data_IF_353221069035
#
_entry.id   IF_353221069035
#
_cell.length_a   1.000
_cell.length_b   1.000
_cell.length_c   1.000
_cell.angle_alpha   90.00
_cell.angle_beta   90.00
_cell.angle_gamma   90.00
#
_symmetry.space_group_name_H-M   'P 1'
#
loop_
_entity.id
_entity.type
_entity.pdbx_description
1 polymer ?
#
# COMPACT_ATOMS: atom_id res chain seq x y z
N UNK A 1 11.32 -0.51 -22.45
CA UNK A 1 11.69 0.98 -21.98
C UNK A 1 10.50 1.84 -22.78
N UNK A 2 10.19 2.57 -21.98
CA UNK A 2 9.29 3.79 -22.82
C UNK A 2 9.94 4.52 -22.84
N UNK A 3 10.15 5.11 -24.06
CA UNK A 3 11.64 6.31 -24.29
C UNK A 3 10.40 7.27 -24.52
N UNK A 4 9.32 7.73 -24.58
CA UNK A 4 8.05 8.65 -24.93
C UNK A 4 7.75 8.85 -24.09
N UNK A 5 7.79 8.54 -22.58
CA UNK A 5 7.30 8.57 -21.18
C UNK A 5 7.52 10.06 -20.76
N UNK A 6 6.09 10.78 -20.33
CA UNK A 6 6.13 12.21 -20.42
C UNK A 6 6.04 11.95 -18.72
N UNK A 7 7.52 11.82 -17.94
CA UNK A 7 7.51 11.85 -16.34
C UNK A 7 6.60 12.77 -16.18
N UNK A 8 6.83 14.07 -16.13
CA UNK A 8 5.84 14.96 -15.01
C UNK A 8 4.56 15.16 -15.53
N UNK A 9 3.94 14.37 -17.18
CA UNK A 9 2.64 14.40 -16.81
C UNK A 9 2.41 13.50 -15.60
N UNK A 10 3.03 12.15 -15.46
CA UNK A 10 2.50 11.26 -14.71
C UNK A 10 2.82 11.80 -13.01
N UNK A 11 3.78 12.51 -12.93
CA UNK A 11 3.78 13.37 -11.71
C UNK A 11 2.72 14.01 -11.58
N UNK A 12 2.33 15.33 -12.39
CA UNK A 12 1.01 15.84 -12.47
C UNK A 12 -0.49 15.11 -11.68
N UNK A 13 -0.18 14.34 -12.64
CA UNK A 13 -1.50 13.22 -11.97
C UNK A 13 -1.66 12.64 -11.02
N UNK A 14 -0.55 12.17 -10.06
CA UNK A 14 -0.28 11.89 -9.03
C UNK A 14 -0.83 13.01 -7.94
N UNK A 15 -0.10 14.18 -8.56
CA UNK A 15 -0.40 15.38 -7.32
C UNK A 15 -1.82 16.11 -7.67
N UNK A 16 -2.58 15.71 -8.83
CA UNK A 16 -3.61 15.85 -9.32
C UNK A 16 -4.95 15.01 -8.02
N UNK A 17 -4.52 13.85 -7.77
CA UNK A 17 -4.91 12.66 -6.85
C UNK A 17 -4.87 13.05 -5.06
N UNK A 18 -3.49 13.43 -5.47
CA UNK A 18 -3.56 14.01 -3.71
C UNK A 18 -3.87 15.42 -3.62
N UNK A 19 -4.25 16.21 -4.49
CA UNK A 19 -5.20 17.87 -4.35
C UNK A 19 -6.74 17.58 -4.10
N UNK A 20 -7.31 16.33 -4.59
CA UNK A 20 -8.60 15.94 -5.03
C UNK A 20 -8.92 15.28 -3.25
N UNK A 21 -7.67 14.19 -2.73
CA UNK A 21 -7.97 13.64 -1.62
C UNK A 21 -7.99 14.81 -0.42
N UNK A 22 -6.78 15.33 -0.84
CA UNK A 22 -6.93 16.63 0.28
C UNK A 22 -8.06 17.62 0.43
N UNK A 23 -8.63 18.13 -0.58
CA UNK A 23 -9.47 19.01 -0.41
C UNK A 23 -10.74 18.34 -0.27
N UNK A 24 -10.99 16.85 0.30
CA UNK A 24 -12.16 16.38 1.51
C UNK A 24 -11.82 16.33 2.50
N UNK A 25 -10.49 16.42 2.85
CA UNK A 25 -10.07 16.28 4.61
C UNK A 25 -9.95 17.62 5.43
N UNK A 26 -11.17 18.00 6.58
CA UNK A 26 -10.75 19.52 6.84
C UNK A 26 -9.72 18.78 8.20
N UNK A 27 -8.55 19.88 8.14
CA UNK A 27 -7.37 19.88 9.03
C UNK A 27 -7.73 19.28 10.58
N UNK A 28 -8.69 19.38 11.30
CA UNK A 28 -9.17 18.96 12.06
C UNK A 28 -9.64 17.57 12.49
N UNK A 29 -9.55 16.55 10.83
CA UNK A 29 -9.98 15.14 10.73
C UNK A 29 -9.54 14.26 11.57
N UNK A 30 -9.86 13.60 12.54
CA UNK A 30 -8.76 12.55 13.02
C UNK A 30 -8.11 11.60 11.89
N UNK A 31 -6.57 10.78 12.60
CA UNK A 31 -6.33 10.06 11.70
C UNK A 31 -6.82 8.93 11.27
N UNK A 32 -7.44 8.24 11.82
CA UNK A 32 -8.43 7.14 11.76
C UNK A 32 -9.33 7.60 10.27
N UNK A 33 -10.12 8.56 10.41
CA UNK A 33 -10.90 9.27 9.39
C UNK A 33 -10.24 9.33 8.14
N UNK A 34 -9.01 10.19 8.41
CA UNK A 34 -8.66 10.78 7.23
C UNK A 34 -7.75 9.21 6.10
N UNK A 35 -7.94 8.12 7.13
CA UNK A 35 -7.03 7.08 6.58
C UNK A 35 -8.50 6.24 5.80
N UNK A 36 -9.70 6.37 6.53
CA UNK A 36 -10.89 5.95 6.01
C UNK A 36 -11.52 6.55 4.97
N UNK A 37 -11.20 7.67 4.79
CA UNK A 37 -11.23 8.70 3.57
C UNK A 37 -10.50 8.31 2.08
N UNK A 38 -8.95 7.96 2.71
CA UNK A 38 -8.34 7.64 1.66
C UNK A 38 -8.79 5.84 1.21
N UNK A 39 -8.58 5.06 2.03
CA UNK A 39 -8.78 4.24 1.52
C UNK A 39 -10.24 3.80 0.65
N UNK A 40 -11.52 4.60 0.90
CA UNK A 40 -12.64 4.72 0.02
C UNK A 40 -12.14 5.30 -1.15
N UNK A 41 -11.35 6.77 -1.30
CA UNK A 41 -11.31 7.29 -2.44
C UNK A 41 -10.29 6.48 -3.64
N UNK A 42 -9.19 6.05 -2.81
CA UNK A 42 -8.59 4.56 -3.67
C UNK A 42 -9.07 3.82 -3.93
N UNK A 43 -9.37 2.87 -3.15
CA UNK A 43 -10.13 1.57 -3.76
C UNK A 43 -11.37 1.59 -4.34
N UNK A 44 -12.22 2.87 -3.51
CA UNK A 44 -13.89 2.62 -3.81
C UNK A 44 -13.94 3.77 -4.68
N UNK A 45 -13.60 4.83 -5.00
CA UNK A 45 -14.11 5.87 -6.24
C UNK A 45 -13.25 5.68 -7.35
N UNK A 46 -11.90 5.85 -7.36
CA UNK A 46 -11.20 5.62 -8.25
C UNK A 46 -10.82 3.97 -8.98
N UNK A 47 -11.21 3.10 -7.72
CA UNK A 47 -11.08 1.90 -8.48
C UNK A 47 -10.42 0.65 -8.15
N UNK A 48 -8.87 1.65 -7.74
CA UNK A 48 -7.60 0.46 -7.66
C UNK A 48 -7.92 -0.23 -6.87
N UNK A 49 -6.84 -1.48 -7.75
CA UNK A 49 -6.90 -2.59 -6.97
C UNK A 49 -5.76 -3.73 -7.90
N UNK A 50 -5.83 -4.96 -7.24
CA UNK A 50 -4.80 -5.98 -7.73
C UNK A 50 -5.24 -6.51 -8.96
N UNK A 51 -4.40 -6.44 -9.97
CA UNK A 51 -4.59 -7.42 -11.22
C UNK A 51 -5.09 -8.83 -11.31
N UNK A 52 -5.81 -9.54 -10.62
CA UNK A 52 -6.44 -10.87 -10.73
C UNK A 52 -6.18 -11.82 -11.85
N UNK A 53 -6.91 -10.55 -12.94
CA UNK A 53 -7.06 -11.42 -14.29
C UNK A 53 -5.79 -11.70 -14.80
N UNK A 54 -4.83 -10.25 -14.71
CA UNK A 54 -2.85 -10.88 -15.08
C UNK A 54 -2.53 -10.36 -14.13
N UNK A 55 -1.94 -10.99 -13.37
CA UNK A 55 -1.02 -10.47 -12.16
C UNK A 55 0.32 -10.53 -12.57
N UNK A 56 0.97 -11.24 -13.77
CA UNK A 56 2.56 -11.05 -14.04
C UNK A 56 2.14 -9.95 -15.02
N UNK A 57 1.57 -9.62 -15.49
CA UNK A 57 1.85 -8.22 -16.55
C UNK A 57 2.88 -7.19 -16.18
N UNK A 58 3.90 -7.25 -16.82
CA UNK A 58 4.59 -6.08 -16.47
C UNK A 58 4.41 -4.85 -16.47
N UNK A 59 2.92 -4.53 -17.09
CA UNK A 59 2.37 -3.02 -17.12
C UNK A 59 1.99 -2.96 -15.20
N UNK A 60 1.64 -4.15 -14.66
CA UNK A 60 1.22 -3.63 -13.19
C UNK A 60 2.52 -3.52 -12.52
N UNK A 61 3.65 -2.96 -13.00
CA UNK A 61 4.69 -2.52 -12.21
C UNK A 61 4.47 -0.61 -12.80
N UNK A 62 4.40 -0.73 -13.59
CA UNK A 62 4.37 0.93 -14.52
C UNK A 62 3.79 1.69 -13.60
N UNK A 63 3.74 2.77 -13.11
CA UNK A 63 3.14 3.85 -12.19
C UNK A 63 2.09 4.65 -13.13
N UNK A 64 2.28 4.49 -14.48
CA UNK A 64 1.63 5.59 -15.59
C UNK A 64 0.97 4.75 -15.98
N UNK A 65 0.98 3.42 -16.41
CA UNK A 65 -0.28 2.16 -16.51
C UNK A 65 -0.93 1.69 -15.76
N UNK A 66 -0.63 2.10 -14.46
CA UNK A 66 -1.12 1.35 -13.15
C UNK A 66 -2.47 2.90 -12.68
N UNK A 67 -2.00 4.19 -12.85
CA UNK A 67 -2.85 4.86 -13.18
C UNK A 67 -3.31 5.24 -14.35
N UNK A 68 -3.49 4.95 -15.34
CA UNK A 68 -4.73 4.28 -16.34
C UNK A 68 -5.42 3.54 -15.94
N UNK A 69 -5.04 2.55 -15.83
CA UNK A 69 -5.59 0.64 -15.70
C UNK A 69 -6.58 0.68 -14.03
N UNK A 70 -5.93 1.42 -13.42
CA UNK A 70 -6.41 0.87 -11.78
C UNK A 70 -6.25 -0.02 -11.21
N UNK A 71 -5.19 -1.11 -11.90
CA UNK A 71 -4.54 -1.86 -12.28
C UNK A 71 -3.05 -1.99 -11.34
N UNK A 72 -2.53 -2.72 -10.42
CA UNK A 72 -1.45 -2.88 -10.03
C UNK A 72 -1.11 -4.16 -9.27
N UNK A 73 0.43 -4.05 -9.00
CA UNK A 73 1.01 -4.84 -8.25
C UNK A 73 0.98 -4.45 -6.69
N UNK A 74 1.37 -4.97 -5.59
CA UNK A 74 1.11 -4.81 -4.19
C UNK A 74 1.43 -3.34 -3.83
N UNK A 75 3.19 -3.98 -4.41
CA UNK A 75 4.38 -2.50 -4.69
C UNK A 75 3.85 -1.00 -4.70
N UNK A 76 3.20 -1.44 -6.39
CA UNK A 76 3.15 -0.28 -7.05
C UNK A 76 1.87 0.36 -6.52
N UNK A 77 0.73 -0.21 -6.13
CA UNK A 77 -0.95 0.32 -5.68
C UNK A 77 -0.03 0.85 -4.10
N UNK A 78 0.90 -0.28 -3.56
CA UNK A 78 1.72 0.98 -2.22
C UNK A 78 2.19 2.20 -2.33
N UNK A 79 2.45 2.53 -3.22
CA UNK A 79 3.78 3.58 -3.13
C UNK A 79 2.84 4.98 -3.75
N UNK A 80 1.20 4.26 -4.38
CA UNK A 80 0.34 5.36 -4.57
C UNK A 80 -0.32 5.79 -3.63
N UNK A 81 -0.36 5.06 -2.77
CA UNK A 81 -1.25 5.11 -1.62
C UNK A 81 -0.60 6.00 0.09
N UNK A 82 1.02 5.22 -0.08
CA UNK A 82 1.87 5.84 0.36
C UNK A 82 2.10 7.55 0.19
N UNK A 83 1.98 7.89 -1.23
CA UNK A 83 2.41 9.14 -1.55
C UNK A 83 1.49 10.03 -0.73
N UNK A 84 -0.39 9.47 -1.40
CA UNK A 84 -1.28 10.31 -1.28
C UNK A 84 -1.57 10.17 0.63
N UNK A 85 -1.27 8.97 1.27
CA UNK A 85 -1.47 9.36 2.35
C UNK A 85 -0.79 10.07 3.35
N UNK A 86 0.82 10.62 2.82
CA UNK A 86 1.12 11.43 3.38
C UNK A 86 0.72 13.01 2.90
N UNK A 87 0.30 13.32 1.84
CA UNK A 87 -0.39 14.50 1.27
C UNK A 87 -1.77 14.67 2.44
N UNK A 88 -2.12 13.87 3.17
CA UNK A 88 -3.38 14.15 3.72
C UNK A 88 -3.11 14.18 5.48
N UNK A 89 -1.83 14.49 5.40
CA UNK A 89 -0.86 14.17 6.52
C UNK A 89 -1.03 13.12 7.58
N UNK A 90 -1.00 11.81 6.75
CA UNK A 90 -1.29 10.64 7.56
C UNK A 90 0.77 10.06 7.29
N UNK A 91 0.78 9.65 9.03
CA UNK A 91 2.28 8.49 9.41
C UNK A 91 2.05 7.37 8.23
N UNK A 92 2.60 7.48 7.52
CA UNK A 92 2.11 5.78 6.69
C UNK A 92 3.56 5.64 6.09
N UNK A 93 3.84 4.27 5.99
CA UNK A 93 5.22 3.39 5.88
C UNK A 93 4.60 1.94 5.21
N UNK A 94 5.39 1.87 3.90
CA UNK A 94 5.49 0.17 3.41
C UNK A 94 6.20 -0.72 4.39
N UNK A 95 5.70 -1.99 4.10
CA UNK A 95 6.02 -2.93 5.25
C UNK A 95 6.27 -3.82 4.16
N UNK A 96 7.72 -4.65 3.93
CA UNK A 96 8.13 -5.45 3.34
C UNK A 96 7.80 -6.77 3.85
N UNK A 97 6.56 -7.15 4.45
CA UNK A 97 6.58 -8.74 4.53
C UNK A 97 6.28 -9.93 3.85
N UNK A 98 6.32 -10.94 4.68
CA UNK A 98 6.60 -11.76 3.97
C UNK A 98 5.85 -12.89 2.71
N UNK A 99 6.38 -12.44 1.55
CA UNK A 99 5.02 -12.98 -0.05
C UNK A 99 4.41 -11.78 0.09
N UNK A 100 3.96 -10.70 0.69
CA UNK A 100 3.26 -9.61 0.50
C UNK A 100 3.87 -8.28 0.38
N UNK A 101 3.42 -7.12 0.00
CA UNK A 101 3.83 -5.56 0.21
C UNK A 101 2.77 -5.20 1.35
N UNK A 102 3.09 -4.43 2.57
CA UNK A 102 1.60 -3.97 2.88
C UNK A 102 1.46 -2.52 3.15
N UNK A 103 0.98 -1.69 3.58
CA UNK A 103 1.38 -0.29 4.10
C UNK A 103 0.78 0.00 5.36
N UNK A 104 1.64 0.30 6.87
CA UNK A 104 1.26 0.49 7.91
C UNK A 104 1.20 1.92 7.74
N UNK A 105 -0.05 2.60 8.80
CA UNK A 105 -0.62 3.67 9.32
C UNK A 105 -0.31 3.65 10.33
N UNK A 106 0.37 4.95 11.02
CA UNK A 106 0.33 5.87 12.89
C UNK A 106 -1.18 5.84 13.07
N UNK A 107 -1.90 5.69 13.94
CA UNK A 107 -3.33 5.88 14.18
C UNK A 107 -3.61 6.20 16.23
N UNK A 108 -3.43 7.35 15.98
CA UNK A 108 -2.65 7.64 17.71
C UNK A 108 -2.05 6.72 18.03
N UNK A 109 -2.35 5.95 19.20
CA UNK A 109 -0.64 5.27 20.06
C UNK A 109 -0.76 3.70 19.35
N UNK A 110 -1.46 3.36 18.90
CA UNK A 110 -1.73 2.61 17.60
C UNK A 110 -1.16 2.58 16.34
N UNK A 111 -1.27 1.01 15.48
CA UNK A 111 -0.93 0.97 14.00
C UNK A 111 -2.01 0.61 13.08
N UNK A 112 -2.14 -0.01 11.59
CA UNK A 112 -3.06 0.06 11.34
C UNK A 112 -2.70 -0.40 9.76
N UNK A 113 -2.53 -2.21 9.65
CA UNK A 113 -2.12 -2.40 9.18
C UNK A 113 -3.01 -2.62 7.35
N UNK A 114 -2.59 -2.31 6.34
CA UNK A 114 -3.74 -2.25 5.18
C UNK A 114 -2.53 -3.24 3.90
N UNK A 115 -3.70 -3.73 3.53
CA UNK A 115 -2.95 -4.33 2.20
C UNK A 115 -3.67 -3.60 0.92
N UNK A 116 -1.95 -3.35 0.37
CA UNK A 116 -2.32 -2.16 -0.77
C UNK A 116 -3.07 -2.87 -2.11
N UNK A 117 -3.66 -4.00 -1.92
CA UNK A 117 -4.16 -5.27 -3.33
C UNK A 117 -5.27 -4.70 -2.98
N UNK A 118 -6.22 -4.98 -1.90
CA UNK A 118 -7.18 -5.30 -1.51
C UNK A 118 -7.85 -4.04 -1.23
N UNK A 119 -7.41 -3.19 -0.10
CA UNK A 119 -7.56 -2.16 0.27
C UNK A 119 -8.22 -2.34 1.61
N UNK A 120 -8.17 -3.96 2.04
CA UNK A 120 -8.32 -4.34 3.48
C UNK A 120 -7.66 -3.92 4.47
N UNK A 121 -7.99 -3.28 5.60
CA UNK A 121 -7.19 -3.64 6.89
C UNK A 121 -7.04 -4.95 7.36
N UNK A 122 -5.82 -5.03 7.91
CA UNK A 122 -5.73 -6.65 8.40
C UNK A 122 -5.63 -6.85 10.12
N UNK A 123 -6.26 -7.68 10.52
CA UNK A 123 -6.33 -8.30 12.01
C UNK A 123 -5.23 -8.79 12.29
N UNK A 124 -4.71 -8.52 13.15
CA UNK A 124 -3.34 -9.51 14.03
C UNK A 124 -3.58 -11.07 13.90
N UNK A 125 -4.73 -11.51 13.64
CA UNK A 125 -4.64 -13.09 13.27
C UNK A 125 -4.76 -13.29 12.05
N UNK A 126 -5.54 -12.18 11.22
CA UNK A 126 -4.95 -12.32 9.38
C UNK A 126 -3.16 -12.17 9.33
N UNK A 127 -2.79 -11.52 10.05
CA UNK A 127 -1.02 -11.41 9.95
C UNK A 127 -0.30 -12.49 10.13
N UNK A 128 -0.42 -12.90 11.05
CA UNK A 128 -0.19 -14.69 11.65
C UNK A 128 -0.56 -15.76 10.70
N UNK A 129 -1.63 -15.36 10.26
CA UNK A 129 -2.61 -16.60 9.34
C UNK A 129 -1.02 -16.44 8.08
N UNK A 130 -1.17 -15.47 7.26
CA UNK A 130 -0.03 -15.13 6.45
C UNK A 130 0.97 -14.97 6.90
N UNK A 131 1.90 -15.29 8.04
CA UNK A 131 3.27 -15.75 8.57
C UNK A 131 3.26 -17.23 8.36
N UNK A 132 2.85 -17.44 8.96
CA UNK A 132 2.26 -19.23 8.95
C UNK A 132 2.27 -19.68 7.63
N UNK A 133 1.72 -18.82 6.79
CA UNK A 133 1.74 -19.38 5.34
C UNK A 133 3.29 -19.50 4.57
N UNK A 134 3.63 -18.66 4.75
CA UNK A 134 5.40 -18.45 4.53
C UNK A 134 6.18 -19.30 5.53
N UNK A 135 6.34 -19.55 6.73
CA UNK A 135 6.73 -20.31 7.16
C UNK A 135 6.76 -21.28 7.11
N UNK A 136 5.53 -22.29 7.02
CA UNK A 136 5.45 -23.71 6.36
C UNK A 136 5.42 -24.04 4.97
N UNK A 137 6.15 -23.17 3.75
CA UNK A 137 6.39 -22.80 3.01
C UNK A 137 8.20 -22.60 2.67
N UNK A 138 8.85 -22.13 3.40
CA UNK A 138 9.99 -21.75 3.77
C UNK A 138 10.89 -22.42 4.20
N UNK A 139 10.89 -23.84 5.08
CA UNK A 139 11.53 -25.09 5.25
C UNK A 139 12.83 -24.17 6.04
N UNK A 140 12.64 -23.06 6.60
CA UNK A 140 13.31 -22.80 8.06
C UNK A 140 13.00 -23.42 8.90
N UNK A 141 14.16 -23.79 10.07
CA UNK A 141 13.29 -24.07 11.28
C UNK A 141 13.07 -23.74 11.94
N UNK A 142 12.69 -23.59 13.03
CA UNK A 142 11.18 -23.16 13.91
C UNK A 142 12.16 -22.85 15.38
N UNK A 143 13.66 -22.87 15.40
CA UNK A 143 14.17 -21.74 16.56
C UNK A 143 14.88 -20.56 15.88
N UNK A 144 14.29 -20.61 14.38
CA UNK A 144 14.34 -18.77 13.89
C UNK A 144 13.24 -18.09 13.61
N UNK A 145 11.95 -18.74 14.63
CA UNK A 145 10.66 -17.74 14.40
C UNK A 145 10.47 -16.15 14.88
N UNK A 146 11.23 -15.45 14.09
CA UNK A 146 10.76 -13.93 14.69
C UNK A 146 9.71 -13.67 14.79
N UNK A 147 9.38 -12.67 15.67
CA UNK A 147 8.12 -12.64 16.02
C UNK A 147 7.27 -11.43 15.09
N UNK A 148 5.33 -11.37 15.08
CA UNK A 148 5.40 -10.60 13.99
C UNK A 148 5.83 -9.50 13.85
N UNK A 149 6.07 -8.46 15.01
CA UNK A 149 6.61 -6.80 15.03
C UNK A 149 7.97 -6.99 14.52
N UNK A 150 8.90 -7.91 14.31
CA UNK A 150 10.11 -7.82 13.55
C UNK A 150 9.27 -7.48 11.71
N UNK A 151 8.70 -8.27 11.27
CA UNK A 151 7.99 -8.19 10.08
C UNK A 151 7.43 -6.71 9.67
N UNK A 152 6.83 -6.71 10.95
CA UNK A 152 5.82 -5.01 10.71
C UNK A 152 6.72 -3.86 10.19
N UNK A 153 8.08 -4.13 10.80
CA UNK A 153 9.17 -2.71 10.21
C UNK A 153 8.88 -2.33 9.19
N UNK A 154 9.29 -0.92 9.41
CA UNK A 154 9.17 0.01 7.83
C UNK A 154 9.73 -0.67 6.80
N UNK A 155 10.03 -0.96 5.60
CA UNK A 155 10.96 -1.24 4.85
C UNK A 155 12.02 -0.23 4.32
N UNK A 156 13.45 -0.75 4.19
CA UNK A 156 14.32 0.33 4.03
C UNK A 156 14.43 0.32 2.42
N UNK A 157 15.22 0.98 2.12
CA UNK A 157 15.14 1.80 0.82
C UNK A 157 15.73 0.67 -0.38
N UNK A 158 16.51 -0.09 0.25
CA UNK A 158 16.83 -1.49 -0.84
C UNK A 158 16.47 -3.08 -0.24
N UNK A 159 15.45 -3.30 0.43
CA UNK A 159 14.84 -4.12 0.78
C UNK A 159 14.07 -4.69 -0.45
#
# INVERSE_FOLDING_TARGET
AHPALDVQAVLAQVDGLAKRVRGRIAAETPPARRLQALTQFFHGELGFAGNLNNYYAADNSFIHHVLESRRGLPISLAVLLLELGEHIGLRVSGVAFPGHFLVKCKIGMGEVVLDPFTGQSLSAEQLEDRLALYRRGSGLPSELELPLEFFLRPASPRQ
#
